data_IF_177703723710
#
_entry.id   IF_177703723710
#
_cell.length_a   1.000
_cell.length_b   1.000
_cell.length_c   1.000
_cell.angle_alpha   90.00
_cell.angle_beta   90.00
_cell.angle_gamma   90.00
#
_symmetry.space_group_name_H-M   'P 1'
#
loop_
_entity.id
_entity.type
_entity.pdbx_description
1 polymer ?
#
# COMPACT_ATOMS: atom_id res chain seq x y z
N UNK A 1 16.03 4.85 -1.98
CA UNK A 1 15.45 3.94 -3.32
C UNK A 1 14.44 4.29 -3.98
N UNK A 2 13.93 3.83 -5.37
CA UNK A 2 13.11 4.73 -6.08
C UNK A 2 11.43 3.67 -5.81
N UNK A 3 10.39 4.36 -4.94
CA UNK A 3 9.54 3.65 -4.69
C UNK A 3 8.30 4.16 -5.54
N UNK A 4 7.32 2.73 -5.81
CA UNK A 4 6.45 2.60 -7.01
C UNK A 4 5.23 2.27 -5.97
N UNK A 5 3.88 2.79 -6.61
CA UNK A 5 2.98 2.69 -6.11
C UNK A 5 1.89 2.21 -7.29
N UNK A 6 0.80 1.69 -7.38
CA UNK A 6 0.24 1.37 -8.64
C UNK A 6 -1.37 2.30 -8.35
N UNK A 7 -1.63 2.67 -10.07
CA UNK A 7 -2.37 3.85 -9.92
C UNK A 7 -4.07 2.79 -10.51
N UNK A 8 -4.72 2.70 -9.54
CA UNK A 8 -5.93 2.28 -9.54
C UNK A 8 -6.76 2.92 -10.42
N UNK A 9 -6.77 4.34 -10.86
CA UNK A 9 -7.33 5.28 -11.19
C UNK A 9 -6.81 5.25 -13.20
N UNK A 10 -6.04 4.70 -13.70
CA UNK A 10 -5.78 4.19 -14.78
C UNK A 10 -6.42 2.66 -15.02
N UNK A 11 -7.12 2.48 -16.34
CA UNK A 11 -7.65 0.77 -16.26
C UNK A 11 -6.71 0.10 -16.71
N UNK A 12 -5.27 0.37 -16.64
CA UNK A 12 -4.22 -0.89 -16.55
C UNK A 12 -3.50 -0.51 -15.71
N UNK A 13 -4.29 -0.20 -14.49
CA UNK A 13 -3.23 0.17 -12.69
C UNK A 13 -1.50 0.00 -13.29
N UNK A 14 -1.43 0.99 -14.25
CA UNK A 14 0.25 1.05 -14.71
C UNK A 14 0.42 1.64 -13.21
N UNK A 15 2.15 0.38 -13.04
CA UNK A 15 3.25 1.04 -11.79
C UNK A 15 3.84 2.48 -12.30
N UNK A 16 3.81 3.16 -11.13
CA UNK A 16 4.57 4.64 -11.25
C UNK A 16 5.31 5.04 -10.01
N UNK A 17 6.22 5.99 -10.23
CA UNK A 17 7.07 6.16 -8.94
C UNK A 17 6.73 7.26 -8.65
N UNK A 18 6.34 6.42 -7.33
CA UNK A 18 5.82 7.96 -6.37
C UNK A 18 5.94 9.22 -6.25
N UNK A 19 7.46 9.59 -6.44
CA UNK A 19 7.82 11.30 -7.30
C UNK A 19 7.45 11.74 -8.22
N UNK A 20 6.94 10.89 -9.08
CA UNK A 20 5.92 11.30 -10.87
C UNK A 20 4.69 11.61 -10.44
N UNK A 21 3.93 10.34 -9.02
CA UNK A 21 2.74 10.59 -8.82
C UNK A 21 2.49 11.59 -8.26
N UNK A 22 2.94 12.36 -7.16
CA UNK A 22 3.58 13.39 -6.58
C UNK A 22 3.35 14.87 -7.12
N UNK A 23 4.53 14.75 -8.33
CA UNK A 23 4.49 15.90 -9.23
C UNK A 23 3.55 16.36 -10.13
N UNK A 24 3.25 15.07 -10.56
CA UNK A 24 1.91 14.88 -11.85
C UNK A 24 0.54 14.25 -11.75
N UNK A 25 0.24 14.01 -10.72
CA UNK A 25 -1.12 13.69 -10.89
C UNK A 25 -2.16 14.64 -9.54
N UNK A 26 -3.04 15.08 -10.74
CA UNK A 26 -3.64 16.31 -9.89
C UNK A 26 -4.43 15.98 -8.65
N UNK A 27 -4.71 14.49 -8.77
CA UNK A 27 -5.69 13.60 -7.46
C UNK A 27 -5.03 12.88 -6.58
N UNK A 28 -3.66 13.17 -6.69
CA UNK A 28 -2.73 12.53 -5.32
C UNK A 28 -3.62 12.72 -4.01
N UNK A 29 -4.55 14.09 -3.32
CA UNK A 29 -4.83 13.95 -2.59
C UNK A 29 -5.72 13.06 -2.41
N UNK A 30 -6.48 12.67 -2.70
CA UNK A 30 -7.90 11.44 -2.90
C UNK A 30 -7.43 9.82 -3.44
N UNK A 31 -5.91 10.01 -3.73
CA UNK A 31 -5.59 8.42 -4.33
C UNK A 31 -5.12 7.54 -2.85
N UNK A 32 -6.09 6.56 -2.56
CA UNK A 32 -6.13 6.14 -1.61
C UNK A 32 -4.80 5.41 -1.71
N UNK A 33 -3.66 4.94 -2.65
CA UNK A 33 -2.54 4.08 -2.81
C UNK A 33 -1.58 5.36 -2.51
N UNK A 34 -1.93 6.42 -3.20
CA UNK A 34 -0.97 7.51 -2.73
C UNK A 34 -0.98 8.19 -1.00
N UNK A 35 -2.02 8.19 -0.49
CA UNK A 35 -2.40 8.56 0.76
C UNK A 35 -1.80 7.21 1.79
N UNK A 36 -1.99 6.14 1.45
CA UNK A 36 -1.43 5.15 1.83
C UNK A 36 0.49 5.13 2.04
N UNK A 37 0.97 5.17 0.87
CA UNK A 37 2.40 5.35 0.61
C UNK A 37 2.67 6.36 1.95
N UNK A 38 2.25 7.67 2.26
CA UNK A 38 2.42 8.80 2.68
C UNK A 38 2.03 8.60 4.13
N UNK A 39 0.91 7.65 4.53
CA UNK A 39 1.12 7.29 5.75
C UNK A 39 1.88 6.41 6.32
N UNK A 40 2.02 5.43 5.24
CA UNK A 40 3.55 4.58 5.68
C UNK A 40 4.60 5.17 5.32
N UNK A 41 4.84 5.98 4.72
CA UNK A 41 6.24 6.71 5.09
C UNK A 41 6.69 7.77 6.03
N UNK A 42 5.43 8.33 6.61
CA UNK A 42 5.24 9.07 7.77
C UNK A 42 5.35 8.21 9.06
N UNK A 43 5.31 6.78 8.66
CA UNK A 43 5.09 5.76 9.96
C UNK A 43 6.26 5.54 10.04
N UNK A 44 7.44 5.38 8.71
CA UNK A 44 8.86 4.90 8.64
C UNK A 44 9.74 5.70 9.98
N UNK A 45 9.03 7.50 10.49
CA UNK A 45 9.84 7.82 11.37
C UNK A 45 9.02 6.90 12.68
N UNK A 46 7.77 6.21 12.95
CA UNK A 46 7.66 5.69 13.68
C UNK A 46 7.26 4.57 13.75
N UNK A 47 8.47 3.51 13.72
CA UNK A 47 9.22 2.60 13.68
C UNK A 47 8.90 1.97 15.27
N UNK A 48 8.13 1.93 15.77
CA UNK A 48 7.80 1.86 17.02
C UNK A 48 6.39 1.91 17.44
N UNK A 49 5.73 1.29 16.70
CA UNK A 49 4.09 1.08 16.64
C UNK A 49 3.36 0.08 15.91
N UNK A 50 3.38 -1.37 16.48
CA UNK A 50 2.22 -1.87 16.00
C UNK A 50 1.17 -2.01 14.61
N UNK A 51 2.57 -3.67 14.23
CA UNK A 51 1.27 -4.78 13.77
C UNK A 51 0.22 -4.62 13.70
N UNK A 52 -0.18 -4.25 11.88
CA UNK A 52 -1.11 -5.02 11.23
C UNK A 52 -0.80 -5.95 10.42
N UNK A 53 -0.64 -7.42 11.16
CA UNK A 53 -0.01 -8.03 10.49
C UNK A 53 -1.31 -9.14 10.61
N UNK A 54 -2.50 -9.28 9.49
CA UNK A 54 -3.46 -9.82 9.09
C UNK A 54 -3.03 -11.01 8.34
N UNK A 55 -2.27 -12.11 8.92
CA UNK A 55 -1.99 -13.27 8.07
C UNK A 55 -3.29 -14.04 8.07
N UNK A 56 -3.90 -14.37 6.87
CA UNK A 56 -5.25 -15.72 6.94
C UNK A 56 -4.18 -16.24 6.86
N UNK A 57 -4.32 -17.13 8.05
CA UNK A 57 -3.73 -18.47 8.04
C UNK A 57 -4.71 -19.41 7.34
N UNK A 58 -5.09 -19.75 6.12
CA UNK A 58 -5.99 -20.54 5.43
C UNK A 58 -5.54 -22.14 5.89
N UNK A 59 -6.66 -22.37 6.32
CA UNK A 59 -6.72 -24.91 6.31
C UNK A 59 -5.81 -25.32 6.73
N UNK A 60 -6.43 -26.37 7.59
CA UNK A 60 -5.74 -28.14 7.09
C UNK A 60 -7.33 -28.56 8.15
N UNK A 61 -7.63 -29.67 7.27
CA UNK A 61 -8.72 -30.20 7.30
C UNK A 61 -8.26 -31.43 8.80
N UNK A 62 -9.34 -32.19 9.10
CA UNK A 62 -9.69 -33.64 9.75
C UNK A 62 -8.89 -33.44 11.32
N UNK A 63 -9.95 -33.74 12.10
CA UNK A 63 -10.10 -35.33 12.20
C UNK A 63 -11.07 -35.45 13.05
N UNK A 64 -11.41 -36.84 13.26
CA UNK A 64 -12.50 -37.59 13.43
C UNK A 64 -12.45 -37.92 14.93
N UNK A 65 -12.91 -38.11 16.36
CA UNK A 65 -13.63 -39.20 17.05
C UNK A 65 -14.75 -38.77 17.54
#
# INVERSE_FOLDING_TARGET
>A
MADYIFCMRKKNNPRIDVRICQKKCPFKDECPEFLDYQRNSTDQSSILDSRSIISPLLNTMASKN
#
